data_IF_504845763394
#
_entry.id   IF_504845763394
#
_cell.length_a   1.000
_cell.length_b   1.000
_cell.length_c   1.000
_cell.angle_alpha   90.00
_cell.angle_beta   90.00
_cell.angle_gamma   90.00
#
_symmetry.space_group_name_H-M   'P 1'
#
loop_
_entity.id
_entity.type
_entity.pdbx_description
1 polymer ?
#
# COMPACT_ATOMS: atom_id res chain seq x y z
N UNK A 1 -2.97 -0.99 18.57
CA UNK A 1 -1.34 -1.47 18.44
C UNK A 1 -1.27 -0.59 17.34
N UNK A 2 0.14 -0.27 17.67
CA UNK A 2 0.54 0.76 16.89
C UNK A 2 1.84 -0.05 15.55
N UNK A 3 1.93 0.59 13.97
CA UNK A 3 2.72 -0.07 13.79
C UNK A 3 3.88 -0.43 13.60
N UNK A 4 4.66 -1.14 13.49
CA UNK A 4 6.00 -1.53 13.35
C UNK A 4 6.65 -1.37 12.20
N UNK A 5 7.56 -0.43 12.00
CA UNK A 5 8.03 -0.63 10.52
C UNK A 5 9.94 -0.66 11.05
N UNK A 6 10.35 -1.34 9.80
CA UNK A 6 11.65 -1.94 10.02
C UNK A 6 12.31 -0.21 9.73
N UNK A 7 14.06 -0.92 10.13
CA UNK A 7 15.01 0.75 10.66
C UNK A 7 15.18 1.39 8.93
N UNK A 8 14.37 0.86 7.95
CA UNK A 8 14.55 1.68 7.04
C UNK A 8 13.14 2.56 7.23
N UNK A 9 12.06 2.53 7.87
CA UNK A 9 10.88 3.48 8.01
C UNK A 9 9.61 2.73 7.06
N UNK A 10 10.25 1.11 7.22
CA UNK A 10 9.08 0.49 6.19
C UNK A 10 8.12 -0.79 6.28
N UNK A 11 6.89 -1.01 5.91
CA UNK A 11 6.42 -2.36 6.36
C UNK A 11 6.05 -2.96 5.27
N UNK A 12 5.75 -4.18 5.18
CA UNK A 12 5.22 -5.00 3.79
C UNK A 12 3.80 -4.99 4.40
N UNK A 13 2.98 -4.79 3.10
CA UNK A 13 1.47 -4.94 2.64
C UNK A 13 1.66 -5.60 2.03
N UNK A 14 0.57 -6.65 1.89
CA UNK A 14 0.00 -7.84 1.28
C UNK A 14 -1.19 -7.13 0.80
N UNK A 15 -1.58 -7.07 -0.54
CA UNK A 15 -2.79 -6.55 -0.73
C UNK A 15 -3.68 -7.75 -1.61
N UNK A 16 -4.96 -8.47 -0.84
CA UNK A 16 -5.31 -9.26 -1.11
C UNK A 16 -6.36 -8.63 -1.37
N UNK A 17 -7.64 -9.43 -2.67
CA UNK A 17 -8.80 -9.23 -3.17
C UNK A 17 -10.20 -9.52 -2.11
N UNK A 18 -11.13 -8.95 -1.81
CA UNK A 18 -11.82 -8.47 -0.50
C UNK A 18 -12.95 -10.02 -0.78
N UNK A 19 -13.31 -9.90 -1.86
CA UNK A 19 -14.02 -11.01 -2.20
C UNK A 19 -13.92 -12.40 -2.76
N UNK A 20 -12.52 -12.59 -2.63
CA UNK A 20 -12.10 -14.04 -3.35
C UNK A 20 -11.09 -14.51 -1.84
N UNK A 21 -10.38 -13.69 -1.50
CA UNK A 21 -9.29 -13.74 -0.49
C UNK A 21 -8.05 -14.10 -1.50
N UNK A 22 -8.00 -13.85 -2.70
CA UNK A 22 -6.86 -13.95 -3.74
C UNK A 22 -5.38 -13.10 -3.31
N UNK A 23 -4.12 -13.47 -2.72
CA UNK A 23 -3.12 -12.30 -2.36
C UNK A 23 -2.72 -12.02 -4.04
N UNK A 24 -2.95 -10.52 -4.04
CA UNK A 24 -2.98 -10.25 -5.27
C UNK A 24 -1.20 -9.77 -5.61
N UNK A 25 -0.98 -8.62 -4.50
CA UNK A 25 0.46 -8.64 -4.78
C UNK A 25 1.14 -8.14 -2.83
N UNK A 26 2.17 -8.33 -2.87
CA UNK A 26 3.01 -7.39 -2.04
C UNK A 26 3.61 -6.29 -2.07
N UNK A 27 3.61 -4.84 -1.34
CA UNK A 27 4.06 -3.78 -1.82
C UNK A 27 4.55 -3.47 -0.08
N UNK A 28 5.74 -2.24 -0.47
CA UNK A 28 6.16 -1.85 0.63
C UNK A 28 5.91 -0.32 0.90
N UNK A 29 5.42 -0.24 1.94
CA UNK A 29 4.78 1.72 2.20
C UNK A 29 5.85 1.64 3.67
N UNK A 30 5.81 3.15 3.20
CA UNK A 30 6.08 4.17 4.62
C UNK A 30 5.20 4.74 5.65
N UNK A 31 5.66 5.31 6.58
CA UNK A 31 4.20 5.92 7.22
C UNK A 31 3.28 6.59 6.41
N UNK A 32 4.01 7.58 5.64
CA UNK A 32 3.09 8.34 4.42
C UNK A 32 1.80 7.66 3.75
N UNK A 33 2.47 6.37 3.08
CA UNK A 33 1.99 5.44 1.67
C UNK A 33 0.83 4.94 2.59
N UNK A 34 1.13 4.39 4.07
CA UNK A 34 -0.32 3.80 5.04
C UNK A 34 -1.26 5.03 5.31
N UNK A 35 -0.74 6.02 5.89
CA UNK A 35 -0.86 7.09 6.33
C UNK A 35 -2.17 7.52 5.29
N UNK A 36 -1.83 7.94 3.98
CA UNK A 36 -2.95 7.71 2.66
C UNK A 36 -3.51 6.99 1.98
N UNK A 37 -3.60 5.19 2.38
CA UNK A 37 -4.10 4.36 2.14
C UNK A 37 -5.20 4.39 2.91
N UNK A 38 -4.86 4.65 4.01
CA UNK A 38 -6.53 4.74 5.58
C UNK A 38 -7.01 5.72 4.87
N UNK A 39 -6.82 7.12 4.39
CA UNK A 39 -7.69 8.25 4.35
C UNK A 39 -8.13 8.65 2.92
N UNK A 40 -7.37 7.87 2.38
CA UNK A 40 -8.07 8.35 0.83
C UNK A 40 -8.84 7.00 0.32
N UNK A 41 -8.91 5.72 0.76
CA UNK A 41 -8.92 4.58 0.29
C UNK A 41 -8.91 3.93 -0.88
N UNK A 42 -7.02 4.18 -1.48
CA UNK A 42 -6.67 4.27 -2.44
C UNK A 42 -5.37 3.21 -2.17
N UNK A 43 -5.07 2.07 -3.04
CA UNK A 43 -3.66 1.75 -1.87
C UNK A 43 -2.60 3.03 -2.99
N UNK A 44 -1.84 3.35 -1.72
CA UNK A 44 -0.60 3.43 -2.03
C UNK A 44 0.15 2.96 -1.92
N UNK A 45 1.84 2.86 -2.37
CA UNK A 45 3.00 2.45 -1.79
C UNK A 45 4.21 3.05 -2.11
N UNK A 46 5.06 2.91 -1.47
CA UNK A 46 6.31 3.65 -1.34
C UNK A 46 7.49 2.72 -2.21
N UNK A 47 7.67 3.44 -3.88
CA UNK A 47 8.84 2.98 -4.60
C UNK A 47 10.75 2.92 -3.80
N UNK A 48 11.23 1.83 -3.42
CA UNK A 48 12.39 1.93 -2.91
C UNK A 48 13.39 2.28 -3.85
N UNK A 49 12.90 1.83 -5.38
CA UNK A 49 13.93 2.34 -6.16
C UNK A 49 14.15 3.90 -6.13
N UNK A 50 13.09 4.35 -6.29
CA UNK A 50 12.64 6.23 -6.70
C UNK A 50 12.67 6.75 -5.84
N UNK A 51 13.03 6.25 -4.23
CA UNK A 51 12.00 6.90 -3.04
C UNK A 51 11.14 7.86 -3.00
N UNK A 52 10.00 7.21 -3.82
CA UNK A 52 8.91 8.03 -3.80
C UNK A 52 7.25 7.39 -3.68
N UNK A 53 6.51 8.12 -3.23
CA UNK A 53 5.21 8.15 -2.96
C UNK A 53 4.78 7.47 -4.28
N UNK A 54 3.84 6.33 -4.49
CA UNK A 54 3.16 6.53 -5.79
C UNK A 54 1.79 5.90 -5.27
N UNK A 55 0.68 6.04 -6.18
CA UNK A 55 -0.88 5.62 -6.00
C UNK A 55 -0.88 4.57 -7.27
N UNK A 56 -1.37 3.10 -6.49
CA UNK A 56 -1.52 1.89 -7.63
C UNK A 56 -2.28 2.44 -8.57
N UNK A 57 -2.03 1.86 -9.74
CA UNK A 57 -3.31 2.02 -10.69
C UNK A 57 -2.77 3.40 -11.59
N UNK A 58 -1.93 4.63 -10.95
CA UNK A 58 -2.25 6.31 -11.33
C UNK A 58 -1.91 6.07 -13.09
N UNK A 59 -0.74 4.94 -13.44
CA UNK A 59 -0.30 4.92 -14.80
C UNK A 59 -1.49 3.96 -15.70
N UNK A 60 -1.89 2.72 -15.05
CA UNK A 60 -2.37 1.76 -15.65
C UNK A 60 -3.86 1.80 -15.64
N UNK A 61 -4.15 2.48 -15.10
CA UNK A 61 -6.04 2.71 -15.01
C UNK A 61 -6.56 1.91 -13.57
N UNK A 62 -5.66 0.41 -13.38
CA UNK A 62 -6.21 -0.56 -12.17
C UNK A 62 -6.32 0.03 -11.25
N UNK A 63 -6.72 0.86 -10.41
CA UNK A 63 -7.28 1.29 -8.96
C UNK A 63 -7.37 -0.26 -7.88
N UNK A 64 -6.76 0.21 -6.86
CA UNK A 64 -7.20 -0.94 -5.94
C UNK A 64 -8.04 -0.23 -4.99
N UNK A 65 -9.13 -0.63 -4.62
CA UNK A 65 -9.86 0.70 -3.62
C UNK A 65 -9.96 -0.19 -2.34
N UNK A 66 -9.92 0.29 -1.38
CA UNK A 66 -9.25 -0.18 0.57
C UNK A 66 -10.85 -0.64 0.78
N UNK A 67 -11.26 -1.72 1.06
CA UNK A 67 -12.48 -2.03 1.93
C UNK A 67 -11.94 -2.24 3.31
N UNK A 68 -10.67 -3.11 4.19
CA UNK A 68 -10.39 -3.19 5.33
C UNK A 68 -8.81 -2.58 5.22
N UNK A 69 -8.33 -2.68 6.34
CA UNK A 69 -7.21 -2.60 6.16
C UNK A 69 -6.77 -2.83 7.96
#
# INVERSE_FOLDING_TARGET
MALKYDDRGLIPAIIQDDDSGEVLTLFWMNDEAVRQTAESRQVWRYSREHQKLMRKGETSGNYLNVRRV
#
